data_IF_544989545525
#
_entry.id   IF_544989545525
#
_cell.length_a   1.000
_cell.length_b   1.000
_cell.length_c   1.000
_cell.angle_alpha   90.00
_cell.angle_beta   90.00
_cell.angle_gamma   90.00
#
_symmetry.space_group_name_H-M   'P 1'
#
loop_
_entity.id
_entity.type
_entity.pdbx_description
1 polymer ?
#
# COMPACT_ATOMS: atom_id res chain seq x y z
N UNK A 1 5.88 5.99 -4.68
CA UNK A 1 6.77 6.14 -6.05
C UNK A 1 8.14 6.03 -5.06
N UNK A 2 9.40 5.19 -5.92
CA UNK A 2 10.71 4.54 -5.44
C UNK A 2 11.64 5.90 -5.62
N UNK A 3 12.67 6.67 -5.09
CA UNK A 3 13.38 7.26 -4.59
C UNK A 3 14.73 6.78 -3.84
N UNK A 4 15.17 7.83 -3.73
CA UNK A 4 16.81 7.86 -2.82
C UNK A 4 16.59 6.88 -1.74
N UNK A 5 15.44 7.35 -0.51
CA UNK A 5 15.31 7.12 0.36
C UNK A 5 14.99 5.36 0.22
N UNK A 6 14.31 4.92 -0.73
CA UNK A 6 13.79 3.59 -0.93
C UNK A 6 15.02 2.56 -1.23
N UNK A 7 16.04 3.00 -1.77
CA UNK A 7 17.31 2.77 -2.79
C UNK A 7 18.39 2.73 -1.37
N UNK A 8 18.66 3.36 -0.70
CA UNK A 8 19.37 3.57 0.68
C UNK A 8 18.85 2.75 1.71
N UNK A 9 17.10 2.21 1.86
CA UNK A 9 16.89 1.55 2.83
C UNK A 9 16.67 0.08 2.56
N UNK A 10 16.18 -0.21 1.46
CA UNK A 10 15.71 -1.40 0.94
C UNK A 10 16.62 -2.02 -0.30
N UNK A 11 17.67 -1.55 -0.56
CA UNK A 11 19.01 -1.89 -1.38
C UNK A 11 18.73 -1.49 -3.39
N UNK A 12 19.53 -1.75 -4.08
CA UNK A 12 19.37 -1.31 -5.27
C UNK A 12 18.89 -2.25 -6.42
N UNK A 13 18.61 -3.60 -6.74
CA UNK A 13 18.14 -4.61 -6.65
C UNK A 13 16.36 -3.90 -6.52
N UNK A 14 16.05 -4.39 -5.42
CA UNK A 14 14.82 -4.06 -5.08
C UNK A 14 14.91 -2.45 -5.76
N UNK A 15 15.42 -1.78 -5.66
CA UNK A 15 14.87 -0.09 -6.59
C UNK A 15 14.63 -0.22 -7.89
N UNK A 16 15.86 -0.91 -8.26
CA UNK A 16 15.08 -1.24 -10.24
C UNK A 16 14.09 -1.95 -10.37
N UNK A 17 13.88 -3.25 -9.65
CA UNK A 17 12.84 -3.61 -9.69
C UNK A 17 11.24 -3.14 -10.21
N UNK A 18 11.19 -2.02 -9.12
CA UNK A 18 10.16 -1.42 -8.54
C UNK A 18 10.05 -0.59 -9.99
N UNK A 19 11.16 0.60 -10.00
CA UNK A 19 11.03 0.90 -11.15
C UNK A 19 10.67 0.66 -12.06
N UNK A 20 11.06 -0.74 -12.79
CA UNK A 20 10.88 -1.50 -14.28
C UNK A 20 9.43 -1.85 -14.03
N UNK A 21 9.14 -2.29 -13.07
CA UNK A 21 7.30 -2.77 -12.55
C UNK A 21 6.83 -2.07 -11.34
N UNK A 22 5.85 -1.29 -11.01
CA UNK A 22 5.41 -0.47 -9.99
C UNK A 22 4.35 -1.72 -10.02
N UNK A 23 3.82 -2.49 -10.36
CA UNK A 23 2.74 -2.98 -10.17
C UNK A 23 3.18 -4.75 -9.83
N UNK A 24 4.36 -4.72 -9.74
CA UNK A 24 5.07 -6.46 -9.50
C UNK A 24 5.10 -6.88 -8.21
N UNK A 25 5.08 -8.15 -7.50
CA UNK A 25 4.30 -8.72 -6.63
C UNK A 25 6.07 -8.34 -5.18
N UNK A 26 4.91 -8.80 -3.81
CA UNK A 26 6.48 -8.41 -3.03
C UNK A 26 6.96 -9.75 -2.70
N UNK A 27 6.48 -11.12 -3.21
CA UNK A 27 7.42 -12.28 -3.26
C UNK A 27 8.85 -12.06 -4.21
N UNK A 28 8.71 -11.42 -5.20
CA UNK A 28 9.96 -10.42 -6.26
C UNK A 28 10.94 -10.31 -5.10
N UNK A 29 10.47 -9.11 -4.66
CA UNK A 29 11.07 -8.51 -3.75
C UNK A 29 11.78 -9.18 -2.52
N UNK A 30 11.07 -10.26 -1.99
CA UNK A 30 11.53 -10.78 -1.21
C UNK A 30 13.00 -11.87 -1.50
N UNK A 31 12.90 -12.11 -2.52
CA UNK A 31 14.31 -12.79 -3.46
C UNK A 31 15.37 -12.07 -3.37
N UNK A 32 14.60 -10.28 -3.44
CA UNK A 32 15.75 -9.56 -4.01
C UNK A 32 16.75 -9.13 -2.79
N UNK A 33 16.29 -9.49 -2.00
CA UNK A 33 16.96 -8.77 -0.58
C UNK A 33 18.73 -9.46 -0.42
N UNK A 34 19.34 -7.98 -0.52
CA UNK A 34 20.64 -7.92 0.05
C UNK A 34 21.01 -8.40 0.77
N UNK A 35 22.75 -8.97 1.42
CA UNK A 35 23.11 -9.04 2.11
C UNK A 35 22.92 -8.22 3.07
N UNK A 36 23.02 -7.07 3.17
CA UNK A 36 23.02 -5.64 4.25
C UNK A 36 21.23 -5.65 4.54
N UNK A 37 19.89 -6.01 4.02
CA UNK A 37 18.51 -6.01 4.26
C UNK A 37 18.33 -5.27 5.73
N UNK A 38 17.45 -4.91 5.64
CA UNK A 38 17.18 -4.34 7.19
C UNK A 38 15.68 -4.27 7.36
N UNK A 39 15.08 -5.35 7.86
CA UNK A 39 13.63 -5.47 7.62
C UNK A 39 12.67 -4.33 8.95
N UNK A 40 13.72 -3.58 9.54
CA UNK A 40 13.20 -2.06 10.13
C UNK A 40 13.49 -1.05 9.49
N UNK A 41 14.24 -0.79 8.75
CA UNK A 41 14.78 0.09 7.69
C UNK A 41 13.57 0.14 6.32
N UNK A 42 13.66 -1.11 5.94
CA UNK A 42 12.69 -1.39 4.93
C UNK A 42 11.06 -1.21 4.67
N UNK A 43 11.14 -2.54 5.85
CA UNK A 43 9.74 -2.81 6.45
C UNK A 43 8.48 -3.36 4.77
N UNK A 44 8.76 -4.27 4.09
CA UNK A 44 8.30 -4.57 2.93
C UNK A 44 7.03 -4.86 3.35
N UNK A 45 6.69 -4.92 4.87
CA UNK A 45 4.80 -5.40 5.30
C UNK A 45 4.29 -4.30 5.33
N UNK A 46 5.08 -2.96 5.09
CA UNK A 46 4.37 -1.49 5.10
C UNK A 46 5.16 -1.09 3.64
N UNK A 47 3.55 -0.87 3.09
CA UNK A 47 3.59 -0.42 1.79
C UNK A 47 4.51 -0.76 0.85
N UNK A 48 4.95 -2.45 0.79
CA UNK A 48 5.91 -2.85 0.08
C UNK A 48 7.22 -2.24 0.33
N UNK A 49 7.29 -1.36 1.43
CA UNK A 49 8.70 -0.88 1.95
C UNK A 49 9.04 0.52 1.50
N UNK A 50 7.65 1.15 0.66
CA UNK A 50 8.09 2.47 -0.23
C UNK A 50 8.07 3.79 1.29
N UNK A 51 9.20 4.29 0.81
CA UNK A 51 9.43 5.35 1.57
C UNK A 51 8.70 6.61 1.72
N UNK A 52 8.11 7.26 3.30
CA UNK A 52 7.54 8.39 2.86
C UNK A 52 8.43 9.69 2.26
N UNK A 53 9.66 9.57 2.39
CA UNK A 53 10.67 10.53 1.98
C UNK A 53 11.02 10.91 0.40
N UNK A 54 10.10 9.79 -0.53
CA UNK A 54 10.05 9.59 -1.25
C UNK A 54 9.19 9.89 -2.59
N UNK A 55 7.71 10.36 -1.27
CA UNK A 55 6.93 10.87 -2.56
C UNK A 55 6.78 12.35 -2.13
N UNK A 56 6.38 12.39 -3.97
CA UNK A 56 6.15 13.51 -3.89
C UNK A 56 5.41 14.75 -3.55
N UNK A 57 5.58 16.04 -3.32
CA UNK A 57 3.91 16.82 -2.09
C UNK A 57 3.02 16.57 -2.58
N UNK A 58 2.70 16.78 -4.31
CA UNK A 58 1.54 16.71 -4.89
C UNK A 58 0.92 15.60 -4.71
N UNK A 59 1.44 14.72 -4.56
CA UNK A 59 0.83 13.29 -4.10
C UNK A 59 0.22 12.67 -2.34
N UNK A 60 0.26 13.77 -2.02
CA UNK A 60 0.25 14.03 -0.54
C UNK A 60 -1.03 14.37 -0.18
N UNK A 61 -2.08 13.71 0.04
CA UNK A 61 -3.39 14.42 0.57
C UNK A 61 -4.21 14.48 2.13
N UNK A 62 -4.87 15.53 2.37
CA UNK A 62 -4.83 15.66 3.66
C UNK A 62 -6.63 15.70 4.09
N UNK A 63 -7.58 14.96 4.83
CA UNK A 63 -8.44 15.00 5.35
C UNK A 63 -9.20 14.63 6.32
N UNK A 64 -10.55 15.32 6.28
CA UNK A 64 -11.21 15.90 8.14
C UNK A 64 -11.97 14.66 7.68
N UNK A 65 -12.57 14.08 9.11
CA UNK A 65 -13.44 13.61 9.54
C UNK A 65 -14.55 13.69 9.19
N UNK A 66 -15.65 12.50 8.63
CA UNK A 66 -16.81 12.60 8.20
C UNK A 66 -16.26 12.74 6.19
N UNK A 67 -15.57 13.22 5.86
CA UNK A 67 -15.11 13.07 4.40
C UNK A 67 -15.32 12.08 3.58
N UNK A 68 -15.99 11.92 2.59
CA UNK A 68 -16.05 10.79 1.76
C UNK A 68 -15.00 10.91 0.36
N UNK A 69 -13.85 9.73 0.74
CA UNK A 69 -12.94 9.71 -0.09
C UNK A 69 -13.22 8.54 -0.96
N UNK A 70 -13.11 9.33 -2.15
CA UNK A 70 -12.91 8.40 -3.38
C UNK A 70 -11.77 7.34 -3.83
N UNK A 71 -11.85 6.24 -4.00
CA UNK A 71 -10.58 5.28 -4.33
C UNK A 71 -11.24 4.49 -5.74
N UNK A 72 -10.18 4.66 -6.79
CA UNK A 72 -9.61 3.90 -7.70
C UNK A 72 -8.97 2.98 -7.09
N UNK A 73 -8.55 1.70 -7.77
CA UNK A 73 -7.87 0.60 -7.85
C UNK A 73 -7.55 0.09 -9.26
N UNK A 74 -6.58 0.56 -9.76
CA UNK A 74 -5.97 -0.51 -11.04
C UNK A 74 -5.60 -2.24 -10.51
N UNK A 75 -6.34 -3.11 -11.15
CA UNK A 75 -6.04 -5.09 -10.70
C UNK A 75 -5.56 -5.17 -12.50
N UNK A 76 -4.00 -5.18 -12.33
CA UNK A 76 -2.98 -5.66 -13.13
C UNK A 76 -3.33 -7.24 -13.30
N UNK A 77 -2.96 -7.96 -11.82
CA UNK A 77 -2.49 -9.43 -11.64
C UNK A 77 -4.07 -9.84 -10.74
N UNK A 78 -5.09 -10.22 -11.03
CA UNK A 78 -6.06 -10.76 -10.38
C UNK A 78 -5.70 -12.05 -9.15
N UNK A 79 -5.66 -11.99 -8.34
CA UNK A 79 -5.34 -13.22 -7.57
C UNK A 79 -6.94 -12.90 -6.40
N UNK A 80 -7.39 -14.61 -6.15
CA UNK A 80 -8.80 -14.59 -5.13
C UNK A 80 -8.14 -14.48 -3.94
N UNK A 81 -8.46 -13.91 -3.24
CA UNK A 81 -8.06 -13.96 -1.79
C UNK A 81 -9.22 -12.41 -1.06
N UNK A 82 -8.53 -12.45 0.27
CA UNK A 82 -9.14 -11.30 1.26
C UNK A 82 -8.71 -9.95 0.67
N UNK A 83 -9.30 -9.15 0.91
CA UNK A 83 -8.61 -7.56 0.85
C UNK A 83 -9.60 -6.41 1.58
N UNK A 84 -8.61 -5.44 2.03
CA UNK A 84 -9.52 -4.35 3.26
C UNK A 84 -9.12 -3.42 2.84
N UNK A 85 -9.26 -2.08 3.02
CA UNK A 85 -9.18 -0.94 3.15
C UNK A 85 -8.97 -0.31 4.17
N UNK A 86 -8.02 -0.17 5.51
CA UNK A 86 -7.60 0.42 6.36
C UNK A 86 -6.92 1.62 6.67
N UNK A 87 -6.66 2.02 7.67
CA UNK A 87 -5.73 3.52 8.06
C UNK A 87 -4.94 2.94 9.22
N UNK A 88 -3.47 3.20 8.86
CA UNK A 88 -2.51 2.53 9.51
C UNK A 88 -1.58 3.71 10.04
N UNK A 89 -1.57 3.85 11.07
CA UNK A 89 -0.71 4.35 11.83
C UNK A 89 1.53 3.93 11.44
N UNK A 90 1.89 4.95 10.54
CA UNK A 90 3.19 4.62 9.92
C UNK A 90 4.04 4.59 10.98
N UNK A 91 4.08 5.00 11.42
CA UNK A 91 5.35 5.10 12.99
C UNK A 91 5.54 3.68 13.54
N UNK A 92 4.38 3.01 13.88
CA UNK A 92 3.75 2.19 14.77
C UNK A 92 3.92 0.71 13.72
N UNK A 93 3.56 1.48 12.63
CA UNK A 93 3.00 0.36 11.82
C UNK A 93 1.87 -1.19 12.01
N UNK A 94 0.30 -0.06 12.90
CA UNK A 94 -0.61 -0.83 13.62
C UNK A 94 -1.89 -0.17 12.78
N UNK A 95 -3.18 -0.94 12.81
CA UNK A 95 -4.29 -0.60 12.03
C UNK A 95 -5.20 0.57 13.42
N UNK A 96 -5.12 1.57 12.89
CA UNK A 96 -6.32 2.57 13.51
C UNK A 96 -7.52 2.16 13.71
N UNK A 97 -8.41 1.89 14.62
CA UNK A 97 -9.59 1.13 14.41
C UNK A 97 -9.75 0.03 13.83
N UNK A 98 -11.02 0.11 13.13
CA UNK A 98 -11.26 -1.26 11.96
C UNK A 98 -11.06 -0.72 10.63
N UNK A 99 -11.17 -2.02 9.56
CA UNK A 99 -11.00 -1.38 8.35
C UNK A 99 -12.47 -1.07 7.86
N UNK A 100 -11.90 0.20 7.19
CA UNK A 100 -13.01 0.93 6.27
C UNK A 100 -14.12 0.57 5.37
N UNK A 101 -13.44 -0.70 4.67
CA UNK A 101 -14.05 -1.42 4.01
C UNK A 101 -13.30 -2.94 3.73
N UNK A 102 -14.28 -4.15 3.41
CA UNK A 102 -13.40 -5.48 3.54
C UNK A 102 -14.07 -6.05 2.30
N UNK A 103 -13.15 -7.02 1.56
CA UNK A 103 -13.80 -7.94 0.44
C UNK A 103 -13.36 -9.38 1.11
N UNK A 104 -14.11 -9.98 1.23
CA UNK A 104 -14.09 -11.58 1.62
C UNK A 104 -13.46 -12.48 0.25
N UNK A 105 -13.87 -11.75 -1.20
CA UNK A 105 -13.50 -12.34 -2.29
C UNK A 105 -13.07 -10.97 -3.20
N UNK A 106 -12.18 -10.85 -3.41
CA UNK A 106 -11.22 -9.96 -4.35
C UNK A 106 -10.59 -10.09 -5.36
N UNK A 107 -10.72 -9.45 -6.67
CA UNK A 107 -9.96 -10.00 -7.67
C UNK A 107 -10.16 -10.83 -8.50
N UNK A 108 -11.14 -11.90 -8.31
CA UNK A 108 -11.22 -13.55 -8.50
C UNK A 108 -10.81 -13.70 -9.72
N UNK A 109 -10.24 -14.99 -9.72
CA UNK A 109 -10.14 -15.72 -11.15
C UNK A 109 -11.08 -16.37 -11.88
N UNK A 110 -12.17 -16.71 -10.85
CA UNK A 110 -13.27 -17.68 -10.93
C UNK A 110 -14.45 -16.61 -11.18
N UNK A 111 -14.49 -15.33 -11.23
CA UNK A 111 -15.58 -14.68 -11.26
C UNK A 111 -15.10 -12.96 -12.68
N UNK A 112 -15.98 -12.50 -13.03
CA UNK A 112 -15.80 -11.39 -13.35
C UNK A 112 -15.26 -10.31 -12.45
N UNK A 113 -14.18 -9.49 -12.16
CA UNK A 113 -14.20 -8.32 -11.40
C UNK A 113 -15.78 -7.13 -11.31
N UNK A 114 -15.94 -6.81 -9.78
CA UNK A 114 -17.57 -5.97 -10.54
C UNK A 114 -16.52 -4.66 -10.04
N UNK A 115 -17.78 -3.54 -10.41
CA UNK A 115 -17.32 -2.29 -10.26
C UNK A 115 -16.57 -1.74 -8.93
N UNK A 116 -17.58 -2.28 -7.84
CA UNK A 116 -17.07 -2.05 -6.86
C UNK A 116 -16.10 -2.39 -5.98
N UNK A 117 -14.78 -3.15 -7.04
CA UNK A 117 -13.78 -4.18 -6.36
C UNK A 117 -12.53 -2.83 -6.95
N UNK A 118 -13.16 -2.15 -8.15
CA UNK A 118 -12.34 -0.85 -8.68
C UNK A 118 -12.59 0.72 -8.96
N UNK A 119 -13.43 0.95 -8.34
CA UNK A 119 -14.21 2.00 -8.23
C UNK A 119 -14.81 2.06 -6.86
N UNK A 120 -14.83 2.64 -5.46
CA UNK A 120 -15.35 2.82 -4.50
C UNK A 120 -15.06 4.25 -3.86
N UNK A 121 -16.10 4.41 -2.59
CA UNK A 121 -15.54 5.46 -1.70
C UNK A 121 -15.58 4.81 -0.41
N UNK A 122 -14.86 5.44 0.57
CA UNK A 122 -14.53 5.36 2.10
C UNK A 122 -15.30 6.90 2.83
N UNK A 123 -15.38 6.62 3.86
CA UNK A 123 -15.69 7.65 4.91
C UNK A 123 -14.56 7.90 5.83
N UNK A 124 -13.72 9.07 5.97
CA UNK A 124 -13.05 9.09 7.34
C UNK A 124 -13.07 9.09 8.56
N UNK A 125 -13.31 8.46 9.72
CA UNK A 125 -13.67 8.56 11.12
C UNK A 125 -13.04 9.16 11.31
N UNK A 126 -13.78 9.69 12.41
CA UNK A 126 -12.62 10.55 13.68
C UNK A 126 -11.88 9.88 14.07
N UNK A 127 -10.79 10.14 14.30
CA UNK A 127 -9.63 9.23 14.88
C UNK A 127 -8.88 9.87 15.80
N UNK A 128 -10.01 10.83 16.66
CA UNK A 128 -9.48 11.93 18.13
C UNK A 128 -7.88 12.21 17.85
N UNK A 129 -7.06 11.72 19.18
CA UNK A 129 -5.95 12.48 19.03
C UNK A 129 -4.81 11.94 18.20
N UNK A 130 -4.90 10.63 17.29
CA UNK A 130 -4.47 10.00 16.60
C UNK A 130 -3.82 10.49 15.64
N UNK A 131 -3.86 11.65 15.31
CA UNK A 131 -3.89 12.53 13.94
C UNK A 131 -3.84 14.08 14.63
#
# INVERSE_FOLDING_TARGET
>A
QVGDAFKANCGEQMFYNIQSDAAGNIQQLNQLKASSFSGTSCNLNLCKGLQFADVAAANIQSWTAGQVVPIKVDIRAPHTGTANVSIIDTASNTMIGSPLKVFESYASTSSPITADQTSFSVTIPDLGSKC
#
